data_IF_154199278246
#
_entry.id   IF_154199278246
#
_cell.length_a   1.000
_cell.length_b   1.000
_cell.length_c   1.000
_cell.angle_alpha   90.00
_cell.angle_beta   90.00
_cell.angle_gamma   90.00
#
_symmetry.space_group_name_H-M   'P 1'
#
loop_
_entity.id
_entity.type
_entity.pdbx_description
1 polymer ?
#
# COMPACT_ATOMS: atom_id res chain seq x y z
N UNK A 1 -5.32 -11.90 -14.95
CA UNK A 1 -4.25 -12.32 -14.86
C UNK A 1 -3.65 -10.12 -14.16
N UNK A 2 -3.85 -9.61 -14.99
CA UNK A 2 -3.65 -8.33 -14.89
C UNK A 2 -3.91 -6.98 -13.90
N UNK A 3 -4.82 -7.01 -12.81
CA UNK A 3 -5.16 -7.33 -11.67
C UNK A 3 -4.40 -7.57 -10.37
N UNK A 4 -3.73 -8.48 -10.45
CA UNK A 4 -2.90 -8.98 -9.55
C UNK A 4 -1.11 -8.53 -9.86
N UNK A 5 -0.91 -7.65 -10.62
CA UNK A 5 0.03 -6.96 -11.08
C UNK A 5 -0.26 -5.17 -10.40
N UNK A 6 -1.30 -4.80 -9.73
CA UNK A 6 -1.66 -3.46 -9.33
C UNK A 6 -0.46 -3.33 -8.38
N UNK A 7 0.24 -2.00 -8.99
CA UNK A 7 1.31 -1.61 -7.73
C UNK A 7 0.80 -1.52 -6.44
N UNK A 8 -0.68 -0.96 -6.31
CA UNK A 8 -0.99 -1.10 -4.84
C UNK A 8 -0.96 -2.00 -3.70
N UNK A 9 -1.57 -3.39 -4.62
CA UNK A 9 -1.70 -4.97 -3.61
C UNK A 9 -0.30 -5.23 -3.32
N UNK A 10 0.32 -5.13 -3.96
CA UNK A 10 2.01 -5.97 -4.25
C UNK A 10 2.80 -4.71 -2.83
N UNK A 11 2.49 -3.48 -3.37
CA UNK A 11 3.24 -2.69 -1.90
C UNK A 11 2.70 -2.76 -0.73
N UNK A 12 1.13 -2.71 -0.50
CA UNK A 12 0.32 -3.20 0.66
C UNK A 12 1.08 -4.77 1.31
N UNK A 13 1.00 -5.68 0.57
CA UNK A 13 1.56 -6.97 0.52
C UNK A 13 3.20 -7.08 1.09
N UNK A 14 4.14 -6.34 0.33
CA UNK A 14 5.38 -5.94 0.85
C UNK A 14 5.44 -5.43 1.74
N UNK A 15 4.84 -4.35 2.34
CA UNK A 15 5.14 -4.02 3.60
C UNK A 15 4.16 -4.51 4.83
N UNK A 16 3.20 -5.20 4.84
CA UNK A 16 3.00 -5.99 5.52
C UNK A 16 3.82 -7.40 6.17
N UNK A 17 4.56 -7.84 4.97
CA UNK A 17 5.27 -8.95 5.16
C UNK A 17 6.53 -8.45 5.74
N UNK A 18 6.96 -7.04 5.38
CA UNK A 18 8.47 -6.45 6.32
C UNK A 18 8.15 -5.83 7.31
N UNK A 19 6.46 -5.94 7.96
CA UNK A 19 6.07 -5.64 9.48
C UNK A 19 6.43 -7.25 10.13
N UNK A 20 5.90 -7.51 9.47
CA UNK A 20 5.91 -9.10 10.29
C UNK A 20 7.39 -9.72 10.28
N UNK A 21 7.97 -9.65 9.31
CA UNK A 21 9.51 -9.99 9.38
C UNK A 21 10.23 -9.10 10.36
N UNK A 22 10.22 -7.90 10.45
CA UNK A 22 10.47 -7.40 11.41
C UNK A 22 10.42 -7.49 12.91
N UNK A 23 9.16 -7.68 13.37
CA UNK A 23 8.67 -8.30 14.43
C UNK A 23 9.07 -9.66 14.31
N UNK A 24 9.13 -10.47 13.75
CA UNK A 24 9.36 -12.01 14.05
C UNK A 24 10.99 -12.45 14.05
N UNK A 25 11.87 -11.65 12.85
CA UNK A 25 13.39 -11.87 12.63
C UNK A 25 14.00 -10.84 13.67
N UNK A 26 13.39 -9.57 14.36
CA UNK A 26 13.71 -8.57 15.53
C UNK A 26 14.90 -7.73 14.74
N UNK A 27 14.42 -7.35 13.83
CA UNK A 27 15.24 -6.06 13.19
C UNK A 27 15.47 -4.91 13.98
N UNK A 28 14.96 -5.14 14.94
CA UNK A 28 15.36 -3.93 16.00
C UNK A 28 14.94 -2.45 15.62
N UNK A 29 13.68 -2.53 14.23
CA UNK A 29 13.51 -1.24 13.99
C UNK A 29 12.56 -0.72 15.08
N UNK A 30 12.46 0.71 15.45
CA UNK A 30 11.51 1.39 16.15
C UNK A 30 9.60 1.03 15.66
N UNK A 31 9.03 0.73 16.51
CA UNK A 31 7.87 0.11 15.81
C UNK A 31 7.34 1.69 15.62
N UNK A 32 7.18 2.70 15.70
CA UNK A 32 6.84 3.86 15.28
C UNK A 32 7.28 4.29 14.18
N UNK A 33 8.50 3.90 13.71
CA UNK A 33 9.04 4.00 11.64
C UNK A 33 8.24 3.11 11.45
N UNK A 34 7.75 1.76 11.80
CA UNK A 34 7.33 1.19 10.49
C UNK A 34 5.83 1.32 10.81
N UNK A 35 5.76 1.96 11.51
CA UNK A 35 4.05 2.63 11.61
C UNK A 35 3.65 3.58 10.71
N UNK A 36 4.96 4.54 10.82
CA UNK A 36 4.99 5.66 9.89
C UNK A 36 5.14 5.43 8.42
N UNK A 37 5.29 4.37 8.10
CA UNK A 37 6.27 3.48 6.43
C UNK A 37 4.66 2.81 5.75
N UNK A 38 4.32 2.45 7.06
CA UNK A 38 2.71 1.66 6.73
C UNK A 38 1.70 2.84 6.25
N UNK A 39 1.99 3.82 7.34
CA UNK A 39 1.06 5.20 7.47
C UNK A 39 1.28 5.73 5.76
N UNK A 40 2.38 5.84 5.34
CA UNK A 40 2.71 6.47 4.32
C UNK A 40 1.73 5.63 3.12
N UNK A 41 2.07 4.27 2.85
CA UNK A 41 1.77 3.33 2.31
C UNK A 41 0.21 3.57 2.09
N UNK A 42 -0.50 3.09 3.31
CA UNK A 42 -1.76 3.29 3.29
C UNK A 42 -2.09 4.37 2.78
N UNK A 43 -1.44 5.57 3.19
CA UNK A 43 -2.10 7.04 2.41
C UNK A 43 -2.23 7.26 1.26
N UNK A 44 -1.49 6.49 0.52
CA UNK A 44 -1.02 6.57 -1.29
C UNK A 44 -2.00 5.71 -2.12
N UNK A 45 -2.20 4.08 -0.76
CA UNK A 45 -2.89 3.21 -1.64
C UNK A 45 -4.71 4.21 -1.57
N UNK A 46 -5.05 4.81 -0.52
CA UNK A 46 -6.06 5.25 -0.27
C UNK A 46 -6.08 6.53 -1.54
N UNK A 47 -5.38 7.54 -1.58
CA UNK A 47 -5.46 8.22 -2.63
C UNK A 47 -5.20 8.14 -4.23
N UNK A 48 -4.57 6.93 -4.17
CA UNK A 48 -4.59 6.18 -5.72
C UNK A 48 -6.24 5.64 -5.95
N UNK A 49 -7.06 4.96 -4.86
CA UNK A 49 -7.96 4.23 -5.19
C UNK A 49 -8.80 5.50 -5.25
N UNK A 50 -8.75 6.73 -4.16
CA UNK A 50 -9.61 7.94 -4.86
C UNK A 50 -9.70 8.14 -5.69
N UNK A 51 -8.56 8.41 -6.48
CA UNK A 51 -8.13 9.11 -7.70
C UNK A 51 -8.78 8.09 -8.87
N UNK A 52 -8.68 7.03 -8.95
CA UNK A 52 -9.36 5.60 -9.84
C UNK A 52 -10.25 6.12 -9.49
N UNK A 53 -11.62 5.28 -8.72
CA UNK A 53 -12.76 5.79 -8.26
C UNK A 53 -13.20 6.65 -9.12
N UNK A 54 -12.77 8.10 -8.93
CA UNK A 54 -13.20 9.46 -9.32
C UNK A 54 -12.82 9.36 -10.43
N UNK A 55 -11.89 8.97 -11.37
CA UNK A 55 -11.77 8.93 -12.85
C UNK A 55 -12.67 8.16 -13.25
N UNK A 56 -13.21 6.82 -12.59
CA UNK A 56 -14.34 5.82 -13.73
C UNK A 56 -14.94 6.39 -13.44
N UNK A 57 -15.41 7.18 -12.23
CA UNK A 57 -17.21 7.45 -11.93
C UNK A 57 -17.68 8.78 -12.98
N UNK A 58 -16.30 9.53 -13.25
CA UNK A 58 -16.07 10.47 -14.13
C UNK A 58 -16.34 10.32 -15.43
N UNK A 59 -15.99 8.87 -15.78
CA UNK A 59 -16.68 8.50 -17.35
C UNK A 59 -16.08 8.89 -18.28
N UNK A 60 -14.62 9.51 -18.76
CA UNK A 60 -14.13 9.67 -19.49
C UNK A 60 -13.48 8.04 -20.70
N UNK A 61 -15.20 7.93 -21.55
CA UNK A 61 -15.14 6.80 -22.28
C UNK A 61 -14.10 7.79 -23.45
N UNK A 62 -12.64 7.31 -23.18
CA UNK A 62 -11.74 7.49 -24.41
C UNK A 62 -12.37 5.54 -25.48
#
# INVERSE_FOLDING_TARGET
MSKLKSRKFVLAVATAVLTVLNDGLGFGLPKDTILMVVGVVAAYIVGESAVDAASAASGNKQ
#
